data_IF_564616907037
#
_entry.id   IF_564616907037
#
_cell.length_a   1.000
_cell.length_b   1.000
_cell.length_c   1.000
_cell.angle_alpha   90.00
_cell.angle_beta   90.00
_cell.angle_gamma   90.00
#
_symmetry.space_group_name_H-M   'P 1'
#
loop_
_entity.id
_entity.type
_entity.pdbx_description
1 polymer ?
#
# COMPACT_ATOMS: atom_id res chain seq x y z
N UNK A 1 24.41 -18.45 -10.65
CA UNK A 1 22.90 -18.40 -11.07
C UNK A 1 22.86 -16.82 -11.05
N UNK A 2 23.60 -15.42 -10.22
CA UNK A 2 23.14 -14.19 -9.48
C UNK A 2 23.73 -13.11 -10.51
N UNK A 3 25.15 -13.71 -10.67
CA UNK A 3 26.34 -13.29 -11.42
C UNK A 3 25.50 -12.45 -13.14
N UNK A 4 24.55 -13.62 -13.92
CA UNK A 4 24.21 -13.58 -15.22
C UNK A 4 23.61 -12.74 -15.15
N UNK A 5 22.64 -12.35 -13.67
CA UNK A 5 21.59 -11.15 -13.63
C UNK A 5 21.39 -9.90 -13.49
N UNK A 6 22.82 -9.62 -13.24
CA UNK A 6 23.55 -8.18 -13.04
C UNK A 6 23.83 -7.65 -14.46
N UNK A 7 24.18 -8.59 -15.82
CA UNK A 7 25.25 -8.74 -16.48
C UNK A 7 24.30 -7.97 -18.13
N UNK A 8 22.48 -8.43 -17.61
CA UNK A 8 21.64 -8.40 -18.23
C UNK A 8 20.84 -6.82 -17.61
N UNK A 9 21.08 -6.63 -16.48
CA UNK A 9 20.28 -5.34 -16.16
C UNK A 9 21.55 -4.24 -16.92
N UNK A 10 22.49 -4.46 -16.99
CA UNK A 10 23.57 -3.02 -17.32
C UNK A 10 23.27 -2.77 -18.88
N UNK A 11 22.73 -4.23 -19.80
CA UNK A 11 22.80 -3.65 -21.34
C UNK A 11 21.55 -3.18 -21.47
N UNK A 12 20.55 -3.21 -21.19
CA UNK A 12 19.20 -2.64 -20.79
C UNK A 12 19.17 -1.05 -20.48
N UNK A 13 19.97 -0.84 -19.47
CA UNK A 13 20.09 0.20 -19.59
C UNK A 13 21.13 1.04 -20.36
N UNK A 14 22.14 0.83 -21.09
CA UNK A 14 22.87 1.82 -22.01
C UNK A 14 21.86 1.67 -23.37
N UNK A 15 21.27 0.97 -23.60
CA UNK A 15 20.05 1.15 -24.82
C UNK A 15 19.46 2.03 -24.08
N UNK A 16 18.65 2.05 -23.16
CA UNK A 16 17.69 3.08 -22.87
C UNK A 16 18.05 4.57 -22.59
N UNK A 17 19.47 4.70 -22.10
CA UNK A 17 20.17 6.04 -22.36
C UNK A 17 20.30 6.21 -23.68
N UNK A 18 20.77 5.58 -24.63
CA UNK A 18 20.86 5.65 -26.25
C UNK A 18 19.55 6.17 -26.74
N UNK A 19 18.61 5.57 -26.43
CA UNK A 19 17.51 6.01 -27.11
C UNK A 19 17.32 7.29 -26.63
N UNK A 20 17.24 7.62 -24.97
CA UNK A 20 16.35 8.89 -24.78
C UNK A 20 17.82 10.11 -25.05
N UNK A 21 19.06 9.80 -25.12
CA UNK A 21 19.62 10.46 -26.31
C UNK A 21 19.63 11.32 -27.77
N UNK A 22 19.31 10.29 -28.59
CA UNK A 22 18.48 10.11 -29.66
C UNK A 22 17.16 11.13 -29.86
N UNK A 23 16.48 10.76 -28.73
CA UNK A 23 15.31 12.06 -28.78
C UNK A 23 15.31 13.13 -28.42
N UNK A 24 16.31 13.20 -27.45
CA UNK A 24 16.94 14.70 -27.10
C UNK A 24 17.30 15.48 -28.24
N UNK A 25 18.28 15.00 -28.82
CA UNK A 25 18.96 15.18 -30.30
C UNK A 25 17.81 15.74 -31.03
N UNK A 26 16.60 14.88 -31.33
CA UNK A 26 16.15 15.54 -32.48
C UNK A 26 15.08 16.49 -32.48
N UNK A 27 15.57 17.23 -31.50
CA UNK A 27 14.44 18.19 -31.20
C UNK A 27 12.97 18.43 -31.41
N UNK A 28 12.56 17.16 -31.13
CA UNK A 28 11.14 16.77 -31.03
C UNK A 28 10.61 17.83 -30.02
N UNK A 29 9.87 18.45 -29.78
CA UNK A 29 9.16 19.67 -28.93
C UNK A 29 8.71 18.39 -27.99
N UNK A 30 8.81 17.65 -26.82
CA UNK A 30 8.17 17.47 -26.01
C UNK A 30 7.12 18.13 -26.25
N UNK A 31 6.29 18.02 -26.43
CA UNK A 31 4.60 18.53 -26.52
C UNK A 31 4.60 17.99 -25.04
N UNK A 32 4.41 19.26 -24.28
CA UNK A 32 3.65 18.85 -22.61
C UNK A 32 2.68 17.96 -22.56
N UNK A 33 3.51 16.89 -22.16
CA UNK A 33 1.62 16.09 -22.45
C UNK A 33 0.99 16.87 -21.73
N UNK A 34 -0.24 17.23 -22.06
CA UNK A 34 -0.81 18.29 -21.61
C UNK A 34 -1.62 17.27 -20.01
N UNK A 35 -0.99 17.97 -18.78
CA UNK A 35 -1.01 17.14 -17.78
C UNK A 35 -3.14 16.73 -17.95
N UNK A 36 -3.61 15.31 -18.38
CA UNK A 36 -4.29 15.18 -18.74
C UNK A 36 -5.01 15.45 -17.55
N UNK A 37 -6.20 15.94 -17.20
CA UNK A 37 -6.78 16.13 -16.25
C UNK A 37 -7.51 13.97 -16.32
N UNK A 38 -7.75 13.72 -15.77
CA UNK A 38 -7.94 12.27 -15.36
C UNK A 38 -9.31 12.11 -15.14
N UNK A 39 -10.24 12.67 -16.53
CA UNK A 39 -10.89 12.20 -17.07
C UNK A 39 -11.46 10.94 -16.84
N UNK A 40 -10.43 10.00 -17.01
CA UNK A 40 -10.48 8.76 -16.97
C UNK A 40 -11.37 7.98 -15.48
N UNK A 41 -12.53 8.99 -15.88
CA UNK A 41 -13.88 8.36 -15.12
C UNK A 41 -14.56 7.61 -16.35
N UNK A 42 -13.90 7.00 -17.13
CA UNK A 42 -14.17 6.09 -18.40
C UNK A 42 -14.13 4.65 -17.91
N UNK A 43 -15.11 4.47 -17.21
CA UNK A 43 -15.67 3.21 -16.97
C UNK A 43 -14.66 1.48 -15.97
N UNK A 44 -14.70 2.86 -14.79
CA UNK A 44 -14.49 1.92 -13.61
C UNK A 44 -14.96 0.54 -13.34
N UNK A 45 -15.04 -0.31 -13.89
CA UNK A 45 -16.03 -1.89 -13.74
C UNK A 45 -15.27 -2.36 -12.44
N UNK A 46 -16.20 -2.05 -11.66
CA UNK A 46 -16.32 -2.58 -9.94
C UNK A 46 -16.16 -3.82 -10.40
N UNK A 47 -15.48 -5.13 -9.63
CA UNK A 47 -15.73 -6.28 -9.30
C UNK A 47 -16.18 -6.44 -8.18
N UNK A 48 -17.37 -6.25 -8.10
CA UNK A 48 -17.90 -6.08 -6.81
C UNK A 48 -17.75 -4.84 -6.17
N UNK A 49 -16.69 -5.00 -5.53
CA UNK A 49 -16.42 -4.18 -3.95
C UNK A 49 -14.97 -3.58 -4.51
N UNK A 50 -14.46 -4.52 -5.21
CA UNK A 50 -13.30 -4.26 -5.44
C UNK A 50 -12.65 -3.25 -6.48
N UNK A 51 -11.86 -1.76 -6.27
CA UNK A 51 -11.49 -1.43 -7.40
C UNK A 51 -10.27 -1.40 -8.31
N UNK A 52 -10.92 -2.03 -9.62
CA UNK A 52 -10.01 -2.50 -10.19
C UNK A 52 -9.26 -1.62 -11.24
N UNK A 53 -7.91 -1.65 -10.57
CA UNK A 53 -7.23 -0.49 -10.98
C UNK A 53 -6.22 -0.70 -12.09
N UNK A 54 -5.95 -0.19 -13.67
CA UNK A 54 -5.65 -0.33 -15.05
C UNK A 54 -4.50 0.94 -14.95
N UNK A 55 -3.28 1.00 -14.71
CA UNK A 55 -2.72 2.00 -14.54
C UNK A 55 -1.33 1.61 -13.70
N UNK A 56 -0.11 2.54 -14.58
CA UNK A 56 0.89 2.67 -14.02
C UNK A 56 0.81 2.50 -12.32
N UNK A 57 1.80 1.50 -11.53
CA UNK A 57 2.10 2.17 -10.09
C UNK A 57 2.02 3.03 -9.58
N UNK A 58 1.23 3.84 -8.51
CA UNK A 58 1.42 5.05 -8.28
C UNK A 58 3.08 5.30 -7.36
N UNK A 59 3.51 6.44 -7.06
CA UNK A 59 4.83 6.59 -6.64
C UNK A 59 4.54 6.57 -5.00
N UNK A 60 3.14 6.71 -4.53
CA UNK A 60 3.23 6.86 -2.89
C UNK A 60 3.34 5.36 -2.21
N UNK A 61 2.21 4.56 -3.44
CA UNK A 61 2.18 2.90 -2.84
C UNK A 61 3.69 2.18 -3.14
N UNK A 62 4.94 2.75 -3.38
CA UNK A 62 5.90 2.62 -3.69
C UNK A 62 6.91 2.31 -2.43
N UNK A 63 6.14 3.84 -2.01
CA UNK A 63 7.03 4.20 -0.99
C UNK A 63 6.62 3.52 0.50
N UNK A 64 5.23 3.02 0.55
CA UNK A 64 4.85 1.78 1.62
C UNK A 64 5.13 0.53 1.32
N UNK A 65 5.92 -0.02 1.02
CA UNK A 65 6.70 -0.98 0.43
C UNK A 65 6.99 -2.05 1.33
N UNK A 66 8.01 -1.00 2.05
CA UNK A 66 8.76 -1.62 3.34
C UNK A 66 7.61 -1.71 4.64
N UNK A 67 6.61 -1.17 4.52
CA UNK A 67 5.36 -1.50 5.60
C UNK A 67 4.78 -2.47 5.11
N UNK A 68 4.46 -2.90 4.14
CA UNK A 68 3.95 -3.92 3.77
C UNK A 68 5.12 -5.48 4.38
N UNK A 69 5.85 -5.49 4.14
CA UNK A 69 7.32 -6.47 4.14
C UNK A 69 7.58 -6.70 5.30
N UNK A 70 7.27 -5.80 6.01
CA UNK A 70 7.31 -5.71 7.90
C UNK A 70 5.85 -6.50 8.44
N UNK A 71 5.08 -6.14 8.13
CA UNK A 71 3.68 -7.06 8.04
C UNK A 71 3.68 -8.61 7.82
N UNK A 72 4.08 -8.83 6.46
CA UNK A 72 4.17 -9.83 5.78
C UNK A 72 5.05 -10.88 6.58
N UNK A 73 6.39 -10.05 7.40
CA UNK A 73 7.38 -10.88 8.47
C UNK A 73 6.87 -11.12 9.56
N UNK A 74 6.30 -10.08 10.31
CA UNK A 74 5.20 -10.40 11.34
C UNK A 74 4.19 -11.35 10.85
N UNK A 75 3.72 -11.70 10.30
CA UNK A 75 2.56 -12.67 10.16
C UNK A 75 3.49 -14.08 9.85
N UNK A 76 4.47 -14.21 9.21
CA UNK A 76 5.33 -15.25 9.43
C UNK A 76 5.99 -15.95 10.48
N UNK A 77 6.19 -14.94 11.16
CA UNK A 77 6.49 -15.42 12.72
C UNK A 77 5.68 -15.82 13.88
N UNK A 78 4.65 -15.03 13.45
CA UNK A 78 3.39 -15.87 14.40
C UNK A 78 3.03 -16.93 13.84
N UNK A 79 3.00 -17.30 12.34
CA UNK A 79 3.01 -18.53 11.97
C UNK A 79 3.24 -19.35 12.45
N UNK A 80 4.82 -19.50 12.53
CA UNK A 80 6.22 -20.40 13.14
C UNK A 80 5.90 -20.44 14.50
N UNK A 81 5.31 -19.08 14.91
CA UNK A 81 5.12 -19.46 16.58
C UNK A 81 4.08 -20.26 16.80
N UNK A 82 3.41 -19.69 16.32
CA UNK A 82 1.86 -21.06 16.38
C UNK A 82 2.14 -22.25 15.69
N UNK A 83 2.88 -22.41 14.96
CA UNK A 83 3.42 -24.08 14.72
C UNK A 83 4.11 -24.78 15.56
N UNK A 84 4.82 -24.09 16.11
CA UNK A 84 5.94 -24.80 17.40
C UNK A 84 4.97 -24.64 18.77
N UNK A 85 4.47 -24.01 19.19
CA UNK A 85 3.95 -23.70 20.55
C UNK A 85 2.45 -24.22 20.93
N UNK A 86 1.53 -23.96 19.31
CA UNK A 86 -0.21 -24.73 19.74
C UNK A 86 -0.27 -26.03 19.01
N UNK A 87 0.73 -26.44 18.41
CA UNK A 87 0.88 -27.60 17.66
C UNK A 87 -0.03 -27.96 16.04
N UNK A 88 -1.13 -26.75 15.95
CA UNK A 88 -1.97 -26.99 14.96
C UNK A 88 -1.79 -26.50 13.70
N UNK A 89 -1.10 -27.22 12.88
CA UNK A 89 -0.68 -27.75 11.89
C UNK A 89 -1.74 -26.43 10.81
N UNK A 90 -2.73 -26.81 10.92
CA UNK A 90 -3.95 -26.17 9.90
C UNK A 90 -3.23 -24.44 9.74
N UNK A 91 -3.55 -23.72 10.93
CA UNK A 91 -3.79 -22.38 11.29
C UNK A 91 -2.53 -21.90 10.49
N UNK A 92 -1.19 -22.36 10.84
CA UNK A 92 0.15 -21.43 9.83
C UNK A 92 0.17 -22.10 8.41
N UNK A 93 -0.73 -23.20 7.84
CA UNK A 93 -0.49 -23.12 6.77
C UNK A 93 -1.80 -22.13 5.56
N UNK A 94 -2.68 -21.85 6.76
CA UNK A 94 -3.51 -21.23 6.04
C UNK A 94 -2.80 -19.66 6.15
N UNK A 95 -2.12 -19.49 7.26
CA UNK A 95 -1.43 -17.97 7.58
C UNK A 95 -0.45 -17.91 6.41
N UNK A 96 0.30 -18.88 5.96
CA UNK A 96 1.08 -19.04 4.85
C UNK A 96 0.61 -18.82 3.64
N UNK A 97 -0.67 -19.32 3.70
CA UNK A 97 -1.19 -18.82 2.22
C UNK A 97 -1.65 -17.53 1.77
N UNK A 98 -2.12 -16.59 3.05
CA UNK A 98 -2.23 -15.27 3.02
C UNK A 98 -0.87 -14.40 2.98
N UNK A 99 0.23 -14.72 3.45
CA UNK A 99 1.37 -14.15 3.05
C UNK A 99 1.95 -14.37 1.65
N UNK A 100 1.67 -15.24 1.12
CA UNK A 100 2.05 -15.76 -0.61
C UNK A 100 0.84 -14.55 -1.09
N UNK A 101 -0.54 -14.40 -1.00
CA UNK A 101 -1.18 -13.48 -1.33
C UNK A 101 -0.62 -12.02 -1.19
N UNK A 102 0.28 -11.70 0.01
CA UNK A 102 0.87 -10.26 0.61
C UNK A 102 1.90 -10.52 -0.49
N UNK A 103 2.85 -11.16 -0.81
CA UNK A 103 4.09 -11.25 -1.22
C UNK A 103 3.84 -11.32 -2.76
N UNK A 104 2.56 -12.01 -3.20
CA UNK A 104 2.47 -11.40 -4.87
C UNK A 104 2.10 -10.12 -4.76
N UNK A 105 0.95 -9.28 -4.15
CA UNK A 105 1.03 -8.29 -4.27
C UNK A 105 1.93 -7.26 -4.34
N UNK A 106 3.17 -7.65 -3.28
CA UNK A 106 4.36 -6.93 -3.42
C UNK A 106 5.13 -7.38 -5.02
N UNK A 107 5.06 -8.21 -5.80
CA UNK A 107 5.51 -9.01 -6.46
C UNK A 107 4.92 -8.05 -7.87
N UNK A 108 3.71 -7.39 -7.87
CA UNK A 108 2.66 -6.95 -8.61
C UNK A 108 2.75 -5.48 -8.51
N UNK A 109 3.93 -4.67 -8.31
CA UNK A 109 4.35 -3.29 -7.95
C UNK A 109 3.32 -2.78 -6.71
N UNK A 110 2.75 -3.34 -6.11
CA UNK A 110 1.86 -2.46 -5.42
C UNK A 110 0.44 -1.91 -6.05
N UNK A 111 -0.03 -2.78 -6.85
CA UNK A 111 -1.40 -2.80 -7.22
C UNK A 111 -2.31 -2.78 -6.21
N UNK A 112 -3.34 -1.77 -6.40
CA UNK A 112 -3.89 -1.91 -4.97
C UNK A 112 -5.19 -3.10 -4.90
N UNK A 113 -5.74 -3.18 -6.20
CA UNK A 113 -6.63 -4.77 -6.44
C UNK A 113 -5.97 -5.82 -5.74
N UNK A 114 -4.43 -6.18 -5.65
CA UNK A 114 -3.98 -7.42 -4.97
C UNK A 114 -3.84 -7.34 -3.55
N UNK A 115 -3.75 -5.60 -3.20
CA UNK A 115 -3.35 -5.28 -1.79
C UNK A 115 -4.83 -5.09 -0.99
N UNK A 116 -5.88 -5.08 -1.48
CA UNK A 116 -7.58 -5.00 -1.04
C UNK A 116 -8.18 -6.47 -1.12
N UNK A 117 -7.66 -7.31 -2.25
CA UNK A 117 -7.96 -8.79 -1.86
C UNK A 117 -7.22 -8.92 -0.39
N UNK A 118 -5.85 -9.34 -0.29
CA UNK A 118 -5.01 -9.39 0.74
C UNK A 118 -5.81 -8.84 2.15
N UNK A 119 -6.19 -7.27 2.23
CA UNK A 119 -6.88 -6.79 3.55
C UNK A 119 -7.99 -7.81 3.36
N UNK A 120 -8.87 -7.95 2.70
CA UNK A 120 -10.27 -8.61 2.79
C UNK A 120 -9.82 -9.86 3.48
N UNK A 121 -9.11 -10.89 2.48
CA UNK A 121 -9.13 -12.28 2.97
C UNK A 121 -8.55 -12.08 4.74
N UNK A 122 -7.15 -10.82 5.02
CA UNK A 122 -6.91 -10.97 6.45
C UNK A 122 -8.08 -10.48 7.21
N UNK A 123 -9.46 -9.96 7.15
CA UNK A 123 -10.14 -9.56 7.78
C UNK A 123 -10.86 -10.73 8.11
N UNK A 124 -10.92 -11.41 7.03
CA UNK A 124 -12.51 -12.80 7.11
C UNK A 124 -11.74 -13.64 7.77
N UNK A 125 -10.30 -13.74 7.86
CA UNK A 125 -9.20 -14.57 9.24
C UNK A 125 -9.37 -14.07 10.56
N UNK A 126 -9.22 -12.39 10.26
CA UNK A 126 -9.20 -12.42 11.71
C UNK A 126 -10.75 -12.19 12.54
N UNK A 127 -11.27 -12.51 11.56
CA UNK A 127 -13.36 -12.58 12.27
C UNK A 127 -13.29 -13.86 12.35
N UNK A 128 -12.83 -14.89 12.03
CA UNK A 128 -12.91 -16.26 12.26
C UNK A 128 -12.19 -16.84 13.74
N UNK A 129 -10.84 -15.85 13.30
CA UNK A 129 -10.21 -16.75 14.36
C UNK A 129 -10.64 -16.09 15.76
N UNK A 130 -10.95 -14.86 15.55
CA UNK A 130 -11.70 -14.01 16.51
C UNK A 130 -12.87 -14.90 17.47
N UNK A 131 -13.99 -15.37 16.35
CA UNK A 131 -14.64 -16.26 16.80
C UNK A 131 -14.00 -17.52 17.59
N UNK A 132 -13.38 -18.16 17.33
CA UNK A 132 -12.70 -19.41 17.80
C UNK A 132 -12.05 -19.11 19.45
N UNK A 133 -11.10 -18.31 19.46
CA UNK A 133 -10.95 -17.52 20.80
C UNK A 133 -11.69 -17.49 21.76
N UNK A 134 -12.44 -16.67 20.58
CA UNK A 134 -13.90 -16.60 22.23
C UNK A 134 -14.54 -17.95 22.65
N UNK A 135 -15.05 -18.85 21.67
CA UNK A 135 -15.29 -19.82 21.82
C UNK A 135 -14.11 -21.13 23.01
N UNK A 136 -12.97 -20.99 22.82
CA UNK A 136 -11.76 -21.74 23.40
C UNK A 136 -12.15 -20.66 24.62
N UNK A 137 -12.22 -19.35 24.94
CA UNK A 137 -12.57 -18.40 26.52
C UNK A 137 -13.45 -19.32 27.07
N UNK A 138 -14.63 -19.24 26.12
CA UNK A 138 -15.94 -19.92 27.06
C UNK A 138 -15.51 -21.28 27.49
N UNK A 139 -14.82 -22.17 26.69
CA UNK A 139 -14.90 -23.71 27.32
C UNK A 139 -13.15 -24.05 27.76
N UNK A 140 -13.00 -23.10 27.61
CA UNK A 140 -11.38 -23.11 28.13
C UNK A 140 -11.17 -22.68 30.03
N UNK A 141 -11.94 -22.26 30.55
CA UNK A 141 -11.63 -21.95 31.87
C UNK A 141 -10.97 -23.43 33.48
N UNK A 142 -11.02 -24.57 32.75
CA UNK A 142 -10.48 -25.81 33.64
C UNK A 142 -8.62 -26.29 33.10
N UNK A 143 -8.01 -25.33 32.56
CA UNK A 143 -6.64 -26.12 32.09
C UNK A 143 -6.19 -25.07 31.01
N UNK A 144 -6.18 -23.19 30.77
CA UNK A 144 -5.12 -22.51 30.30
C UNK A 144 -3.87 -22.66 30.35
N UNK A 145 -3.07 -22.98 30.01
CA UNK A 145 -1.79 -22.35 29.55
C UNK A 145 -1.58 -21.01 28.94
N UNK A 146 -1.48 -20.15 29.44
CA UNK A 146 -1.43 -18.56 29.04
C UNK A 146 -0.88 -18.63 27.97
N UNK A 147 0.44 -19.48 27.52
CA UNK A 147 1.20 -18.61 26.58
C UNK A 147 0.70 -19.40 25.62
N UNK A 148 -0.32 -19.93 25.22
CA UNK A 148 -1.12 -20.57 24.12
C UNK A 148 -2.21 -19.44 24.07
N UNK A 149 -2.92 -19.23 24.74
CA UNK A 149 -3.74 -17.97 24.72
C UNK A 149 -3.10 -16.38 24.42
N UNK A 150 -1.95 -16.47 24.49
CA UNK A 150 -1.12 -15.38 24.10
C UNK A 150 -0.82 -15.31 22.36
N UNK A 151 -0.81 -16.63 22.11
CA UNK A 151 -0.17 -17.12 20.50
C UNK A 151 -1.79 -17.00 19.79
N UNK A 152 -2.08 -17.48 20.49
CA UNK A 152 -3.87 -17.29 19.39
C UNK A 152 -4.27 -16.14 19.79
N UNK A 153 -4.52 -15.17 20.76
CA UNK A 153 -4.69 -13.42 20.47
C UNK A 153 -3.82 -12.85 19.10
N UNK A 154 -2.30 -13.52 19.44
CA UNK A 154 -1.61 -12.49 18.24
C UNK A 154 -1.88 -12.53 17.15
N UNK A 155 -2.70 -13.94 16.53
CA UNK A 155 -3.11 -13.92 15.07
C UNK A 155 -3.93 -13.18 14.61
N UNK A 156 -5.36 -13.05 15.43
CA UNK A 156 -6.27 -12.10 14.63
C UNK A 156 -5.77 -10.68 14.67
N UNK A 157 -4.76 -10.13 15.82
CA UNK A 157 -4.30 -9.03 16.26
C UNK A 157 -3.26 -8.99 14.28
N UNK A 158 -2.36 -9.45 14.29
CA UNK A 158 -1.74 -9.53 12.96
C UNK A 158 -2.43 -9.02 11.62
N UNK A 159 -3.66 -10.19 11.90
CA UNK A 159 -4.42 -10.08 10.60
C UNK A 159 -5.24 -8.63 10.24
N UNK A 160 -5.81 -8.37 11.79
CA UNK A 160 -6.50 -6.96 11.73
C UNK A 160 -5.39 -5.69 11.75
N UNK A 161 -3.95 -5.66 11.46
CA UNK A 161 -3.46 -4.97 11.29
C UNK A 161 -2.91 -4.79 9.68
N UNK A 162 -3.01 -6.55 8.92
CA UNK A 162 -2.64 -6.20 7.86
C UNK A 162 -4.30 -5.62 6.84
N UNK A 163 -4.98 -5.63 7.49
CA UNK A 163 -6.32 -5.16 7.25
C UNK A 163 -6.61 -3.72 6.97
N UNK A 164 -5.91 -3.50 8.42
CA UNK A 164 -6.21 -1.82 8.66
C UNK A 164 -5.21 -1.15 7.66
N UNK A 165 -4.07 -1.74 7.43
CA UNK A 165 -3.22 -1.37 6.70
C UNK A 165 -3.22 -1.19 5.09
N UNK A 166 -3.70 -2.52 4.66
CA UNK A 166 -4.57 -2.31 3.25
C UNK A 166 -6.22 -1.04 2.88
N UNK A 167 -6.86 -1.08 4.01
CA UNK A 167 -7.38 0.13 4.35
C UNK A 167 -6.89 1.93 4.35
N UNK A 168 -5.93 1.36 5.18
CA UNK A 168 -5.23 3.05 4.83
C UNK A 168 -4.53 3.20 3.59
N UNK A 169 -3.69 2.24 2.90
CA UNK A 169 -3.70 2.66 1.36
C UNK A 169 -4.87 2.80 0.13
N UNK A 170 -6.28 2.07 1.06
CA UNK A 170 -7.23 2.58 -0.17
C UNK A 170 -7.45 4.05 0.14
N UNK A 171 -7.66 4.50 1.24
CA UNK A 171 -8.13 5.86 1.41
C UNK A 171 -7.19 6.65 1.06
N UNK A 172 -5.57 6.54 1.01
CA UNK A 172 -4.83 7.58 0.35
C UNK A 172 -4.77 7.56 -1.23
N UNK A 173 -5.25 6.48 -1.64
CA UNK A 173 -5.67 6.12 -3.22
C UNK A 173 -6.77 7.12 -3.33
N UNK A 174 -8.28 7.03 -2.58
CA UNK A 174 -9.25 8.01 -2.95
C UNK A 174 -8.91 9.34 -2.59
N UNK A 175 -8.01 9.48 -1.63
CA UNK A 175 -7.79 11.03 -1.47
C UNK A 175 -7.35 11.78 -2.48
N UNK A 176 -8.77 12.36 -2.85
CA UNK A 176 -8.55 13.49 -3.90
C UNK A 176 -7.91 14.95 -2.94
N UNK A 177 -7.01 15.42 -4.41
CA UNK A 177 -6.41 17.24 -3.56
C UNK A 177 -7.41 18.02 -3.35
N UNK A 178 -8.03 18.12 -2.19
CA UNK A 178 -9.02 18.74 -1.86
C UNK A 178 -10.48 17.70 -0.61
N UNK A 179 -10.37 17.00 -0.83
CA UNK A 179 -10.79 16.02 0.64
C UNK A 179 -9.92 16.01 1.57
N UNK A 180 -9.93 15.50 2.63
CA UNK A 180 -9.70 14.80 3.88
C UNK A 180 -9.98 13.35 3.75
N UNK A 181 -9.00 12.68 3.96
CA UNK A 181 -9.80 11.06 3.94
C UNK A 181 -10.30 11.21 5.40
N UNK A 182 -11.55 10.45 5.30
CA UNK A 182 -12.72 10.47 6.32
C UNK A 182 -12.47 9.61 7.79
N UNK A 183 -11.61 8.67 7.61
CA UNK A 183 -11.05 7.93 8.79
C UNK A 183 -9.98 7.37 8.32
N UNK A 184 -8.83 7.69 8.69
CA UNK A 184 -7.46 7.10 9.36
C UNK A 184 -6.83 7.06 10.15
N UNK A 185 -7.04 5.71 11.08
CA UNK A 185 -6.50 6.10 12.52
C UNK A 185 -5.14 5.60 12.02
N UNK A 186 -4.37 4.77 11.19
CA UNK A 186 -2.90 4.94 11.23
C UNK A 186 -2.36 5.98 10.33
N UNK A 187 -2.64 6.61 9.55
CA UNK A 187 -2.15 7.39 8.77
C UNK A 187 -1.40 8.30 9.71
N UNK A 188 -1.48 8.80 10.90
CA UNK A 188 -0.88 10.02 11.38
C UNK A 188 0.73 9.41 12.31
N UNK A 189 0.89 7.84 12.06
CA UNK A 189 1.92 7.14 12.88
C UNK A 189 2.67 6.86 11.46
N UNK A 190 1.98 6.27 10.22
CA UNK A 190 2.95 5.74 9.15
C UNK A 190 3.12 7.26 8.69
N UNK A 191 2.59 8.50 8.50
CA UNK A 191 3.26 9.49 7.74
C UNK A 191 4.30 9.86 8.66
N UNK A 192 4.64 9.51 10.02
CA UNK A 192 5.73 10.09 10.38
C UNK A 192 7.10 9.65 10.62
N UNK A 193 6.58 8.06 10.00
CA UNK A 193 7.89 7.65 9.67
C UNK A 193 8.39 7.05 8.61
N UNK A 194 7.63 7.06 7.46
CA UNK A 194 7.65 7.16 6.03
C UNK A 194 9.18 7.64 5.87
N UNK A 195 10.52 7.03 5.06
CA UNK A 195 11.52 7.64 5.17
C UNK A 195 11.46 8.62 3.86
N UNK A 196 10.58 8.74 2.80
CA UNK A 196 10.16 9.45 1.79
C UNK A 196 10.18 10.85 2.45
N UNK A 197 9.27 11.58 3.43
CA UNK A 197 9.37 12.75 3.32
C UNK A 197 10.46 13.43 3.97
N UNK A 198 11.14 12.97 4.25
CA UNK A 198 12.51 13.93 4.50
C UNK A 198 13.12 14.22 3.09
N UNK A 199 12.49 13.48 2.34
CA UNK A 199 13.31 14.48 0.66
C UNK A 199 13.13 16.06 0.97
N UNK A 200 13.69 16.80 0.27
CA UNK A 200 13.47 18.12 -0.25
C UNK A 200 12.51 18.71 -1.06
N UNK A 201 12.29 17.17 -1.74
CA UNK A 201 11.48 17.64 -3.13
C UNK A 201 10.04 17.91 -2.34
N UNK A 202 9.60 17.07 -1.45
CA UNK A 202 8.71 17.12 -1.06
C UNK A 202 7.71 18.42 0.15
N UNK A 203 9.18 18.58 0.96
CA UNK A 203 9.26 20.15 1.15
C UNK A 203 8.87 21.55 0.48
N UNK A 204 9.39 21.18 -1.13
CA UNK A 204 9.29 22.58 -2.22
C UNK A 204 8.42 22.35 -2.77
N UNK A 205 7.39 20.94 -2.70
CA UNK A 205 6.22 20.87 -3.21
C UNK A 205 5.08 21.77 -1.88
N UNK A 206 4.83 21.53 -1.07
CA UNK A 206 3.92 22.10 -0.20
C UNK A 206 4.43 23.52 -0.17
N UNK A 207 5.78 23.71 0.17
CA UNK A 207 5.89 25.05 0.17
C UNK A 207 6.00 25.68 -1.26
N UNK A 208 5.64 25.43 -2.10
CA UNK A 208 5.15 26.12 -3.17
C UNK A 208 3.99 26.18 -3.23
N UNK A 209 2.54 25.36 -2.83
CA UNK A 209 1.40 25.31 -2.95
C UNK A 209 0.95 26.36 -1.73
N UNK A 210 1.59 26.37 -0.64
CA UNK A 210 1.00 27.56 0.35
C UNK A 210 1.37 28.61 -0.02
N UNK A 211 2.34 29.49 -0.78
CA UNK A 211 2.92 30.10 -1.05
C UNK A 211 1.47 30.66 -2.20
N UNK A 212 1.37 29.72 -2.91
CA UNK A 212 0.34 30.19 -3.89
C UNK A 212 -1.23 29.86 -3.26
N UNK A 213 -1.24 29.74 -2.07
CA UNK A 213 -2.67 29.89 -2.01
C UNK A 213 -2.32 30.34 -0.76
N UNK A 214 -1.64 31.39 -0.24
CA UNK A 214 -1.18 32.35 0.70
C UNK A 214 -2.70 33.07 1.14
N UNK A 215 -3.16 32.71 1.67
CA UNK A 215 -4.42 33.39 2.59
C UNK A 215 -4.75 34.96 2.16
N UNK A 216 -5.50 34.93 1.30
CA UNK A 216 -5.80 36.01 0.93
C UNK A 216 -7.01 35.44 0.85
N UNK A 217 -8.37 36.44 1.46
CA UNK A 217 -9.68 36.25 1.98
C UNK A 217 -10.18 36.73 0.19
N UNK A 218 -10.15 36.01 -0.99
CA UNK A 218 -10.01 36.01 -2.25
C UNK A 218 -11.85 35.67 -2.22
N UNK A 219 -12.39 37.15 -2.45
CA UNK A 219 -14.14 36.24 -3.30
C UNK A 219 -13.66 36.08 -4.63
N UNK A 220 -14.98 34.69 -4.88
CA UNK A 220 -14.50 33.92 -5.63
C UNK A 220 -14.78 34.87 -7.30
N UNK A 221 -13.59 34.72 -8.06
CA UNK A 221 -13.62 35.32 -9.55
C UNK A 221 -12.07 35.10 -10.36
N UNK A 222 -11.35 33.95 -9.68
CA UNK A 222 -9.76 34.38 -10.25
C UNK A 222 -9.39 33.14 -11.12
N UNK A 223 -8.85 33.39 -12.24
CA UNK A 223 -8.92 32.47 -13.85
C UNK A 223 -7.80 31.17 -13.23
N UNK A 224 -8.21 30.07 -13.14
CA UNK A 224 -7.71 28.78 -12.57
C UNK A 224 -6.41 28.44 -13.32
N UNK A 225 -5.19 28.61 -12.60
CA UNK A 225 -3.89 28.33 -12.82
C UNK A 225 -3.79 26.34 -12.84
N UNK A 226 -3.70 26.09 -14.36
CA UNK A 226 -3.81 24.42 -13.84
C UNK A 226 -2.37 24.08 -13.44
N UNK A 227 -3.10 23.31 -12.02
CA UNK A 227 -2.50 22.95 -11.05
C UNK A 227 -1.63 21.99 -11.82
N UNK A 228 -0.40 22.11 -11.52
CA UNK A 228 0.48 20.62 -11.29
C UNK A 228 -0.16 19.40 -10.65
N UNK A 229 -0.53 18.54 -11.23
CA UNK A 229 -1.15 17.65 -10.50
C UNK A 229 -0.04 16.96 -10.11
N UNK A 230 0.57 17.11 -9.13
CA UNK A 230 1.26 15.72 -7.85
C UNK A 230 0.42 14.63 -8.67
N UNK A 231 0.75 13.81 -9.33
CA UNK A 231 0.02 12.84 -9.80
C UNK A 231 -0.45 11.57 -8.43
N UNK A 232 -0.69 11.81 -8.14
CA UNK A 232 -1.09 10.74 -6.77
C UNK A 232 -2.17 10.30 -6.91
N UNK A 233 -1.79 9.08 -8.23
CA UNK A 233 -2.70 8.26 -8.90
C UNK A 233 -3.27 9.09 -9.73
#
# INVERSE_FOLDING_TARGET
MWATQKQNQNVNLQTDLLMAQKLMAAGIPQKPMAAGSPSGQANQKWLGFIPYHVGPPCTYANGMKHWLVLIISAQLVVAVLSLVLAGNILTPIWMGLTAVVGLYAYHQQMNITYICLWGVLSLFNALSGLVSSVFALITGILGMDVSSVVIEASVPAVYLLAAAFAWHLLNKYYDNPGRKAYYDPLGADFDKYDPGKNSSVDKYADEAGNKVFGRGNYGSSGPEFPRRKTECC
#
